data_IF_645627010051
#
_entry.id   IF_645627010051
#
_cell.length_a   1.000
_cell.length_b   1.000
_cell.length_c   1.000
_cell.angle_alpha   90.00
_cell.angle_beta   90.00
_cell.angle_gamma   90.00
#
_symmetry.space_group_name_H-M   'P 1'
#
loop_
_entity.id
_entity.type
_entity.pdbx_description
1 polymer ?
#
# COMPACT_ATOMS: atom_id res chain seq x y z
N UNK A 1 19.39 18.17 2.50
CA UNK A 1 18.05 17.57 2.52
C UNK A 1 17.70 18.87 3.61
N UNK A 2 16.50 19.81 3.20
CA UNK A 2 16.07 20.43 3.95
C UNK A 2 14.60 20.21 4.67
N UNK A 3 14.68 20.44 5.79
CA UNK A 3 13.76 20.77 6.98
C UNK A 3 12.65 21.00 6.33
N UNK A 4 11.31 20.02 6.56
CA UNK A 4 10.74 20.30 6.36
C UNK A 4 9.56 21.27 7.60
N UNK A 5 9.15 22.39 7.34
CA UNK A 5 9.08 23.39 8.04
C UNK A 5 7.10 24.09 8.38
N UNK A 6 6.47 22.57 7.95
CA UNK A 6 4.76 23.09 8.08
C UNK A 6 4.07 21.44 8.57
N UNK A 7 2.87 21.49 9.28
CA UNK A 7 2.22 20.73 9.65
C UNK A 7 2.08 19.63 8.66
N UNK A 8 1.20 20.17 7.28
CA UNK A 8 0.60 19.39 6.40
C UNK A 8 2.04 19.16 5.21
N UNK A 9 1.72 18.22 4.64
CA UNK A 9 1.95 18.03 3.16
C UNK A 9 1.36 18.82 1.90
N UNK A 10 2.32 19.64 1.47
CA UNK A 10 1.33 20.82 0.43
C UNK A 10 0.65 20.21 -0.53
N UNK A 11 1.27 19.11 -1.20
CA UNK A 11 -0.21 18.49 -2.49
C UNK A 11 -0.80 18.00 -1.69
N UNK A 12 -1.05 17.46 -0.96
CA UNK A 12 -2.16 17.03 0.28
C UNK A 12 -3.09 17.77 0.41
N UNK A 13 -2.70 19.24 0.81
CA UNK A 13 -3.68 20.14 1.02
C UNK A 13 -3.89 20.62 0.00
N UNK A 14 -3.11 21.10 -1.16
CA UNK A 14 -3.50 21.49 -2.12
C UNK A 14 -4.98 20.80 -2.76
N UNK A 15 -4.56 19.60 -2.78
CA UNK A 15 -5.59 18.60 -3.70
C UNK A 15 -7.04 18.76 -2.36
N UNK A 16 -6.99 18.65 -1.31
CA UNK A 16 -8.16 18.52 -0.17
C UNK A 16 -8.89 20.10 -0.68
N UNK A 17 -8.33 21.25 -0.79
CA UNK A 17 -8.90 22.59 -0.79
C UNK A 17 -9.47 22.48 -2.23
N UNK A 18 -9.03 22.20 -3.36
CA UNK A 18 -9.59 21.72 -4.81
C UNK A 18 -10.73 20.63 -4.82
N UNK A 19 -11.08 19.74 -3.72
CA UNK A 19 -11.81 19.09 -3.67
C UNK A 19 -13.00 18.98 -4.48
N UNK A 20 -13.87 19.99 -4.29
CA UNK A 20 -15.33 20.91 -4.14
C UNK A 20 -15.20 21.37 -6.07
N UNK A 21 -14.05 21.20 -6.56
CA UNK A 21 -13.63 21.64 -8.21
C UNK A 21 -13.75 20.44 -9.02
N UNK A 22 -13.63 18.87 -8.07
CA UNK A 22 -13.43 17.83 -8.67
C UNK A 22 -14.84 17.12 -9.04
N UNK A 23 -14.48 16.76 -10.01
CA UNK A 23 -15.57 15.65 -10.74
C UNK A 23 -15.46 14.00 -10.36
N UNK A 24 -15.99 13.78 -9.50
CA UNK A 24 -15.94 11.92 -8.84
C UNK A 24 -15.49 10.92 -9.67
N UNK A 25 -17.18 11.74 -10.51
CA UNK A 25 -17.34 10.67 -11.30
C UNK A 25 -16.34 10.39 -12.74
N UNK A 26 -15.58 11.40 -13.09
CA UNK A 26 -14.28 11.20 -14.13
C UNK A 26 -12.75 10.90 -13.34
N UNK A 27 -12.57 9.19 -13.01
CA UNK A 27 -11.38 9.78 -13.01
C UNK A 27 -10.74 8.80 -14.01
N UNK A 28 -9.28 8.41 -13.92
CA UNK A 28 -8.78 7.63 -14.66
C UNK A 28 -8.00 6.26 -14.16
N UNK A 29 -7.15 5.26 -14.49
CA UNK A 29 -7.23 4.13 -14.11
C UNK A 29 -5.90 4.54 -14.32
N UNK A 30 -5.15 3.68 -12.52
CA UNK A 30 -3.87 3.62 -12.16
C UNK A 30 -2.94 3.14 -13.38
N UNK A 31 -3.27 2.08 -13.96
CA UNK A 31 -2.81 1.40 -14.99
C UNK A 31 -2.54 2.56 -16.34
N UNK A 32 -1.25 2.74 -16.95
CA UNK A 32 -1.04 3.39 -17.83
C UNK A 32 -0.30 2.58 -18.67
N UNK A 33 -0.62 2.84 -20.19
CA UNK A 33 0.62 1.79 -20.78
C UNK A 33 1.72 2.67 -20.63
N UNK A 34 3.02 1.43 -21.22
CA UNK A 34 4.42 2.42 -20.97
C UNK A 34 5.07 2.91 -19.62
N UNK A 35 4.30 2.57 -18.75
CA UNK A 35 4.53 3.36 -17.53
C UNK A 35 4.82 2.41 -16.18
N UNK A 36 5.20 2.92 -15.25
CA UNK A 36 5.85 2.12 -13.88
C UNK A 36 4.38 1.36 -13.82
N UNK A 37 3.27 1.92 -13.73
CA UNK A 37 2.04 1.08 -13.50
C UNK A 37 1.57 -0.09 -14.74
N UNK A 38 1.94 0.27 -15.46
CA UNK A 38 2.23 -1.37 -16.46
C UNK A 38 2.71 -2.58 -15.91
N UNK A 39 4.13 -2.83 -15.15
CA UNK A 39 4.22 -3.34 -14.33
C UNK A 39 3.93 -4.46 -13.30
N UNK A 40 2.29 -3.74 -13.25
CA UNK A 40 1.05 -4.23 -12.35
C UNK A 40 0.29 -5.09 -13.15
N UNK A 41 0.87 -5.44 -14.18
CA UNK A 41 -0.58 -6.37 -15.69
C UNK A 41 -0.20 -7.92 -14.81
N UNK A 42 1.17 -8.61 -15.12
CA UNK A 42 1.77 -10.04 -14.99
C UNK A 42 0.56 -10.14 -13.65
N UNK A 43 0.81 -9.27 -12.66
CA UNK A 43 0.13 -9.95 -11.02
C UNK A 43 -1.39 -9.23 -10.61
N UNK A 44 -1.70 -8.60 -12.00
CA UNK A 44 -3.19 -7.95 -11.36
C UNK A 44 -4.05 -8.61 -11.22
N UNK A 45 -4.56 -9.90 -11.93
CA UNK A 45 -5.28 -10.95 -11.48
C UNK A 45 -5.07 -11.32 -9.71
N UNK A 46 -4.29 -11.36 -9.60
CA UNK A 46 -3.56 -12.42 -8.14
C UNK A 46 -3.99 -10.63 -7.02
N UNK A 47 -3.35 -9.83 -7.34
CA UNK A 47 -3.90 -8.63 -6.37
C UNK A 47 -5.17 -8.18 -6.73
N UNK A 48 -6.21 -8.06 -7.44
CA UNK A 48 -7.50 -7.93 -7.26
C UNK A 48 -8.00 -8.78 -6.68
N UNK A 49 -8.13 -10.12 -7.02
CA UNK A 49 -8.07 -11.84 -5.98
C UNK A 49 -8.12 -11.25 -4.29
N UNK A 50 -6.46 -11.05 -4.23
CA UNK A 50 -6.68 -10.77 -2.79
C UNK A 50 -7.55 -9.55 -2.24
N UNK A 51 -7.69 -8.25 -2.98
CA UNK A 51 -8.35 -6.89 -2.36
C UNK A 51 -9.39 -7.49 -2.76
N UNK A 52 -10.30 -8.13 -3.44
CA UNK A 52 -11.84 -8.58 -3.25
C UNK A 52 -11.88 -9.63 -2.07
N UNK A 53 -11.14 -10.38 -2.18
CA UNK A 53 -10.96 -11.54 -0.85
C UNK A 53 -10.65 -10.94 0.40
N UNK A 54 -10.25 -9.88 0.40
CA UNK A 54 -10.02 -8.90 1.90
C UNK A 54 -11.31 -7.77 2.02
N UNK A 55 -12.15 -7.74 0.87
CA UNK A 55 -13.34 -7.18 0.90
C UNK A 55 -14.03 -7.23 1.46
N UNK A 56 -14.33 -9.07 0.93
CA UNK A 56 -15.32 -9.71 2.07
C UNK A 56 -15.34 -10.02 3.41
N UNK A 57 -14.07 -9.97 3.91
CA UNK A 57 -13.96 -10.08 5.22
C UNK A 57 -14.29 -8.53 5.90
N UNK A 58 -14.55 -8.97 7.47
CA UNK A 58 -14.73 -7.77 8.63
C UNK A 58 -13.51 -6.52 8.47
N UNK A 59 -13.77 -4.90 8.09
CA UNK A 59 -12.85 -4.10 7.87
C UNK A 59 -13.25 -3.25 9.63
N UNK A 60 -12.32 -3.12 10.23
CA UNK A 60 -12.23 -2.59 11.49
C UNK A 60 -13.02 -0.78 11.34
N UNK A 61 -12.75 -0.28 10.02
CA UNK A 61 -12.12 1.36 9.69
C UNK A 61 -12.55 1.62 8.33
N UNK A 62 -13.55 2.80 8.03
CA UNK A 62 -13.66 2.64 6.91
C UNK A 62 -12.42 3.44 6.09
N UNK A 63 -11.72 3.77 6.01
CA UNK A 63 -10.55 4.03 5.72
C UNK A 63 -9.98 2.93 4.78
N UNK A 64 -9.94 1.89 6.27
CA UNK A 64 -9.33 0.57 5.44
C UNK A 64 -9.96 0.06 4.00
N UNK A 65 -11.21 -0.20 4.12
CA UNK A 65 -12.21 -0.39 3.13
C UNK A 65 -12.32 0.56 2.00
N UNK A 66 -11.95 2.08 2.28
CA UNK A 66 -11.52 3.14 0.96
C UNK A 66 -10.37 2.63 0.38
N UNK A 67 -9.34 2.38 1.41
CA UNK A 67 -7.86 1.96 0.40
C UNK A 67 -8.32 0.93 -0.18
N UNK A 68 -8.86 -0.55 -0.18
CA UNK A 68 -9.15 -1.48 -0.85
C UNK A 68 -9.86 -1.13 -1.98
N UNK A 69 -11.15 -0.42 -1.75
CA UNK A 69 -11.97 0.30 -3.10
C UNK A 69 -11.24 0.71 -3.89
N UNK A 70 -10.40 2.01 -3.50
CA UNK A 70 -9.43 2.83 -4.23
C UNK A 70 -8.10 1.88 -5.27
N UNK A 71 -7.94 0.39 -4.76
CA UNK A 71 -6.83 0.04 -5.15
C UNK A 71 -7.54 -0.81 -6.50
N UNK A 72 -8.75 -1.16 -6.19
CA UNK A 72 -9.40 -1.83 -7.50
C UNK A 72 -9.56 -1.08 -8.73
N UNK A 73 -9.87 0.57 -8.27
CA UNK A 73 -10.10 1.36 -8.97
C UNK A 73 -8.72 1.67 -9.68
N UNK A 74 -7.93 1.80 -9.04
CA UNK A 74 -6.29 2.03 -9.44
C UNK A 74 -6.07 1.13 -10.65
N UNK A 75 -6.52 -0.39 -9.69
CA UNK A 75 -5.81 -1.78 -11.12
C UNK A 75 -7.25 -1.18 -12.15
N UNK A 76 -7.78 -0.32 -12.19
CA UNK A 76 -8.96 -0.69 -13.83
C UNK A 76 -9.99 -1.71 -13.07
N UNK A 77 -10.27 -2.41 -12.45
CA UNK A 77 -11.18 -3.69 -12.39
C UNK A 77 -12.41 -2.94 -12.30
N UNK A 78 -13.62 -4.06 -12.72
CA UNK A 78 -15.10 -3.93 -13.16
C UNK A 78 -15.54 -4.24 -11.97
N UNK A 79 -15.16 -4.78 -10.91
CA UNK A 79 -15.66 -4.83 -9.64
C UNK A 79 -15.68 -3.39 -8.85
N UNK A 80 -15.04 -2.50 -9.26
CA UNK A 80 -14.82 -0.82 -8.70
C UNK A 80 -16.33 -0.38 -9.39
N UNK A 81 -16.76 -0.18 -10.26
CA UNK A 81 -17.54 0.54 -10.76
C UNK A 81 -18.75 1.03 -9.54
N UNK A 82 -19.23 0.25 -8.93
CA UNK A 82 -19.96 0.73 -8.17
C UNK A 82 -19.63 1.54 -6.87
N UNK A 83 -18.47 1.90 -6.72
CA UNK A 83 -17.90 2.27 -5.78
C UNK A 83 -18.00 3.89 -5.41
N UNK A 84 -18.02 4.41 -4.58
CA UNK A 84 -18.14 6.38 -4.92
C UNK A 84 -16.69 6.75 -4.17
N UNK A 85 -16.44 7.38 -5.10
CA UNK A 85 -15.03 8.06 -4.61
C UNK A 85 -15.42 9.15 -3.36
N UNK A 86 -15.27 9.30 -1.86
CA UNK A 86 -15.78 9.87 -0.91
C UNK A 86 -14.52 11.28 -1.30
N UNK A 87 -14.57 12.11 -0.37
CA UNK A 87 -14.16 13.54 -0.33
C UNK A 87 -13.16 12.87 0.68
N UNK A 88 -11.68 13.00 0.50
CA UNK A 88 -10.10 12.70 1.75
C UNK A 88 -10.47 13.03 2.96
N UNK A 89 -9.94 12.42 4.01
CA UNK A 89 -10.62 12.85 5.52
C UNK A 89 -9.62 13.65 5.68
N UNK A 90 -9.13 14.16 7.03
CA UNK A 90 -8.84 15.05 8.04
C UNK A 90 -7.44 14.40 7.97
N UNK A 91 -6.23 14.71 7.39
CA UNK A 91 -4.51 14.63 7.10
C UNK A 91 -4.34 14.99 8.47
N UNK A 92 -3.96 14.48 9.25
CA UNK A 92 -2.85 14.62 10.28
C UNK A 92 -1.48 14.06 10.17
N UNK A 93 -0.50 14.37 10.65
CA UNK A 93 1.14 14.11 10.01
C UNK A 93 1.36 12.25 10.60
N UNK A 94 0.89 12.23 11.50
CA UNK A 94 1.21 10.67 12.05
C UNK A 94 -0.07 9.42 10.99
N UNK A 95 -1.32 9.84 10.60
CA UNK A 95 -1.86 9.19 9.36
C UNK A 95 -1.40 8.81 8.24
N UNK A 96 -0.70 7.65 8.76
CA UNK A 96 -0.23 6.98 7.22
C UNK A 96 -1.46 6.47 6.65
N UNK A 97 -2.30 5.72 6.94
CA UNK A 97 -3.38 5.37 5.97
C UNK A 97 -4.00 6.55 5.11
N UNK A 98 -4.31 7.62 5.66
CA UNK A 98 -4.65 9.05 5.11
C UNK A 98 -4.09 9.51 3.94
N UNK A 99 -2.65 9.35 4.31
CA UNK A 99 -1.27 9.31 2.87
C UNK A 99 -1.39 8.64 1.67
N UNK A 100 -1.59 7.35 2.07
CA UNK A 100 -1.99 6.32 1.17
C UNK A 100 -3.33 6.86 0.29
N UNK A 101 -4.56 7.04 1.01
CA UNK A 101 -5.71 7.55 0.16
C UNK A 101 -5.71 8.24 -0.79
N UNK A 102 -4.71 9.27 0.24
CA UNK A 102 -4.58 10.87 -0.39
C UNK A 102 -3.83 10.72 -1.77
N UNK A 103 -2.52 9.79 -1.77
CA UNK A 103 -1.62 9.46 -3.01
C UNK A 103 -2.33 8.76 -4.06
N UNK A 104 -3.57 7.91 -3.88
CA UNK A 104 -4.34 7.11 -5.06
C UNK A 104 -5.17 8.31 -5.51
N UNK A 105 -6.22 9.05 -4.75
CA UNK A 105 -7.13 9.92 -5.32
C UNK A 105 -6.60 10.81 -6.18
N UNK A 106 -5.13 11.18 -5.70
CA UNK A 106 -4.73 12.26 -6.89
C UNK A 106 -4.60 12.18 -7.65
N UNK A 107 -3.66 10.91 -8.18
CA UNK A 107 -3.26 10.00 -9.20
C UNK A 107 -4.23 9.24 -10.25
N UNK A 108 -5.76 9.20 -9.19
CA UNK A 108 -6.87 8.71 -10.01
C UNK A 108 -7.29 10.30 -10.75
N UNK A 109 -7.37 11.45 -9.96
CA UNK A 109 -7.82 12.64 -10.67
C UNK A 109 -6.76 13.38 -11.05
N UNK A 110 -5.89 13.11 -12.18
CA UNK A 110 -5.10 13.71 -12.17
C UNK A 110 -4.91 14.60 -13.46
N UNK A 111 -5.54 14.37 -14.22
CA UNK A 111 -6.25 15.13 -15.45
C UNK A 111 -7.24 16.28 -14.56
N UNK A 112 -7.50 16.15 -13.65
CA UNK A 112 -8.35 17.33 -12.99
C UNK A 112 -7.64 18.22 -12.10
N UNK A 113 -6.47 17.85 -11.55
CA UNK A 113 -5.92 17.99 -10.80
C UNK A 113 -4.19 18.68 -11.30
N UNK A 114 -4.01 20.00 -11.10
CA UNK A 114 -2.34 20.57 -11.84
C UNK A 114 -1.10 19.77 -10.80
N UNK A 115 -0.60 18.59 -11.41
CA UNK A 115 0.11 17.96 -11.16
C UNK A 115 1.49 18.38 -12.36
N UNK A 116 2.82 18.60 -11.47
CA UNK A 116 4.21 18.80 -12.08
C UNK A 116 4.47 17.30 -12.53
N UNK A 117 5.47 17.23 -13.23
CA UNK A 117 5.93 16.00 -14.64
C UNK A 117 6.35 14.79 -12.62
N UNK A 118 6.98 15.84 -12.36
CA UNK A 118 7.89 15.08 -10.70
C UNK A 118 6.92 14.61 -9.72
N UNK A 119 5.78 15.69 -9.80
CA UNK A 119 4.91 14.52 -8.52
C UNK A 119 3.81 13.99 -8.82
N UNK A 120 3.68 14.09 -10.47
CA UNK A 120 2.98 12.31 -11.06
C UNK A 120 3.94 11.27 -11.08
N UNK A 121 4.70 11.51 -11.34
CA UNK A 121 5.81 10.38 -11.49
C UNK A 121 6.31 9.77 -10.04
N UNK A 122 6.15 10.50 -9.00
CA UNK A 122 6.82 10.45 -8.03
C UNK A 122 5.36 9.76 -7.38
N UNK A 123 4.13 10.22 -7.40
CA UNK A 123 2.77 9.47 -7.26
C UNK A 123 2.47 8.19 -7.64
N UNK A 124 2.63 7.97 -9.20
CA UNK A 124 2.92 7.09 -9.69
C UNK A 124 3.53 5.97 -9.51
N UNK A 125 4.53 5.92 -8.90
CA UNK A 125 5.76 4.85 -8.24
C UNK A 125 5.71 4.29 -6.96
N UNK A 126 5.00 5.19 -6.20
CA UNK A 126 4.44 5.40 -4.79
C UNK A 126 3.34 4.59 -5.14
N UNK A 127 2.48 4.87 -5.60
CA UNK A 127 1.47 3.91 -5.61
C UNK A 127 1.29 2.31 -6.09
N UNK A 128 2.36 2.64 -7.21
CA UNK A 128 2.49 0.98 -7.37
C UNK A 128 2.78 0.44 -6.36
N UNK A 129 4.22 0.84 -5.72
CA UNK A 129 4.62 0.73 -4.53
C UNK A 129 3.62 -0.08 -3.11
N UNK A 130 1.94 1.32 -3.27
CA UNK A 130 1.48 0.71 -2.30
C UNK A 130 0.22 -0.63 -3.07
N UNK A 131 0.20 -0.66 -3.98
CA UNK A 131 -0.70 -1.42 -4.67
C UNK A 131 0.23 -2.71 -4.72
N UNK A 132 1.14 -2.86 -5.14
CA UNK A 132 2.21 -4.58 -5.73
C UNK A 132 2.51 -4.83 -3.91
N UNK A 133 3.11 -3.96 -3.37
CA UNK A 133 3.86 -4.56 -1.62
C UNK A 133 2.62 -4.55 -0.26
N UNK A 134 2.51 -3.45 -0.45
CA UNK A 134 2.20 -2.57 0.99
C UNK A 134 0.54 -3.41 1.50
N UNK A 135 -0.68 -3.31 0.24
CA UNK A 135 -1.77 -3.44 0.88
C UNK A 135 -1.91 -4.82 1.64
N UNK A 136 -0.97 -5.60 0.84
CA UNK A 136 -1.18 -7.58 1.33
C UNK A 136 -0.60 -7.39 2.74
N UNK A 137 0.90 -6.85 3.27
CA UNK A 137 1.10 -6.66 4.21
C UNK A 137 0.35 -5.94 5.27
N UNK A 138 -0.13 -4.86 5.04
CA UNK A 138 -0.94 -4.07 6.40
C UNK A 138 -2.20 -4.77 6.88
N UNK A 139 -3.19 -5.67 5.21
CA UNK A 139 -4.18 -6.27 5.70
C UNK A 139 -3.78 -7.87 6.63
N UNK A 140 -2.57 -8.58 6.76
CA UNK A 140 -2.55 -9.42 7.34
C UNK A 140 -1.86 -9.08 8.28
N UNK A 141 -1.26 -7.45 8.45
CA UNK A 141 -0.74 -7.19 10.26
C UNK A 141 -1.24 -7.83 11.58
N UNK A 142 -2.54 -7.79 11.62
CA UNK A 142 -3.30 -8.13 12.55
C UNK A 142 -3.13 -10.34 13.22
N UNK A 143 -2.73 -10.61 12.49
CA UNK A 143 -2.62 -11.98 12.54
C UNK A 143 -1.09 -12.50 13.62
N UNK A 144 -1.32 -12.46 14.60
CA UNK A 144 -0.09 -12.64 15.77
C UNK A 144 0.99 -13.80 15.41
N UNK A 145 -0.12 -14.90 15.09
CA UNK A 145 0.71 -16.04 14.86
C UNK A 145 1.55 -16.15 13.01
N UNK A 146 0.79 -14.96 12.60
CA UNK A 146 1.29 -14.83 10.69
C UNK A 146 2.69 -13.76 10.94
N UNK A 147 2.87 -13.00 11.97
CA UNK A 147 3.33 -11.89 11.97
C UNK A 147 5.13 -12.26 11.73
N UNK A 148 5.82 -13.13 12.07
CA UNK A 148 6.97 -13.37 12.02
C UNK A 148 7.31 -14.35 10.24
N UNK A 149 6.41 -14.30 9.88
CA UNK A 149 6.18 -15.12 8.50
C UNK A 149 5.68 -14.12 7.66
N UNK A 150 5.25 -13.44 7.95
CA UNK A 150 4.70 -12.10 7.05
C UNK A 150 5.98 -11.11 7.13
N UNK A 151 6.41 -10.63 8.18
CA UNK A 151 7.89 -9.93 8.44
C UNK A 151 9.00 -10.19 7.00
N UNK A 152 9.37 -11.73 7.44
CA UNK A 152 10.14 -12.67 6.44
C UNK A 152 9.80 -12.44 5.25
N UNK A 153 8.71 -12.40 5.28
CA UNK A 153 8.16 -12.35 3.66
C UNK A 153 8.06 -11.05 2.74
N UNK A 154 7.94 -9.93 3.50
CA UNK A 154 7.79 -8.48 3.49
C UNK A 154 9.55 -8.34 3.46
N UNK A 155 10.06 -8.67 3.88
CA UNK A 155 12.04 -8.20 3.48
C UNK A 155 11.85 -8.50 2.68
N UNK A 156 11.62 -9.98 2.09
CA UNK A 156 12.04 -10.73 1.09
C UNK A 156 11.36 -10.23 -0.53
N UNK A 157 10.11 -9.61 0.02
CA UNK A 157 9.44 -8.82 -1.47
C UNK A 157 9.93 -7.24 -1.12
N UNK A 158 10.01 -6.44 -0.69
CA UNK A 158 11.28 -5.77 -0.31
C UNK A 158 11.95 -5.24 -1.09
N UNK A 159 12.90 -6.70 -1.20
CA UNK A 159 14.02 -6.89 -1.56
C UNK A 159 14.25 -7.09 -2.85
N UNK A 160 13.21 -7.65 -3.17
CA UNK A 160 13.03 -8.17 -5.05
C UNK A 160 12.04 -6.62 -5.62
N UNK A 161 11.82 -6.03 -4.94
CA UNK A 161 11.23 -4.91 -5.58
C UNK A 161 12.14 -3.46 -5.67
N UNK A 162 13.39 -3.72 -4.86
CA UNK A 162 14.54 -2.90 -5.78
C UNK A 162 15.10 -2.99 -6.74
N UNK A 163 14.82 -4.09 -7.74
CA UNK A 163 14.85 -4.45 -8.64
C UNK A 163 13.63 -3.78 -9.76
N UNK A 164 12.82 -3.12 -9.27
CA UNK A 164 11.65 -2.67 -10.06
C UNK A 164 11.93 -1.22 -9.51
N UNK A 165 12.32 -0.59 -8.60
CA UNK A 165 12.66 0.87 -7.84
C UNK A 165 13.27 0.97 -7.07
N UNK A 166 14.50 1.15 -7.10
CA UNK A 166 15.41 0.98 -5.83
C UNK A 166 15.55 2.17 -4.54
N UNK A 167 14.88 3.14 -4.96
CA UNK A 167 14.58 4.41 -4.31
C UNK A 167 13.33 3.94 -3.17
N UNK A 168 12.21 3.30 -3.73
CA UNK A 168 11.34 3.22 -3.39
C UNK A 168 11.34 2.01 -2.14
N UNK A 169 11.96 0.86 -2.69
CA UNK A 169 12.70 -0.35 -2.20
C UNK A 169 13.45 -0.01 -0.64
N UNK A 170 14.55 0.26 -0.86
CA UNK A 170 15.41 0.82 0.10
C UNK A 170 14.49 2.12 1.30
N UNK A 171 14.29 2.65 0.63
CA UNK A 171 13.06 3.59 1.84
C UNK A 171 11.94 2.90 2.53
N UNK A 172 11.66 1.72 2.02
CA UNK A 172 10.44 1.22 2.25
C UNK A 172 11.25 0.29 3.71
N UNK A 173 12.17 -0.66 2.83
CA UNK A 173 13.43 -1.78 3.89
C UNK A 173 13.67 -1.13 4.74
N UNK A 174 14.50 0.19 4.39
CA UNK A 174 14.43 1.39 6.10
C UNK A 174 14.02 1.62 6.72
N UNK A 175 12.15 1.31 6.68
CA UNK A 175 11.41 2.24 7.54
C UNK A 175 10.96 0.92 8.41
N UNK A 176 10.88 -0.35 7.14
CA UNK A 176 9.96 -1.83 8.11
C UNK A 176 11.04 -2.24 8.61
N UNK A 177 12.40 -1.86 8.51
CA UNK A 177 13.61 -2.62 9.14
C UNK A 177 13.47 -1.59 11.22
N UNK A 178 12.93 -0.97 10.96
CA UNK A 178 13.12 -0.15 12.15
C UNK A 178 11.73 -1.07 13.72
N UNK A 179 10.80 -1.41 12.75
CA UNK A 179 10.12 -2.12 13.44
C UNK A 179 10.27 -3.81 13.49
N UNK A 180 10.99 -4.19 13.17
CA UNK A 180 12.04 -5.67 13.73
C UNK A 180 12.29 -5.76 14.87
N UNK A 181 11.92 -4.52 15.77
CA UNK A 181 12.51 -5.28 17.94
C UNK A 181 11.62 -6.18 17.80
N UNK A 182 10.57 -6.57 17.32
CA UNK A 182 9.82 -7.69 18.69
C UNK A 182 10.59 -9.51 18.35
N UNK A 183 11.27 -9.01 17.24
CA UNK A 183 11.48 -10.26 16.40
C UNK A 183 12.55 -10.73 17.17
N UNK A 184 12.85 -11.10 18.31
CA UNK A 184 13.81 -12.17 19.49
C UNK A 184 13.43 -13.81 19.40
N UNK A 185 14.40 -14.28 19.86
CA UNK A 185 14.17 -15.81 19.95
C UNK A 185 12.98 -16.19 20.41
N UNK A 186 12.57 -15.46 21.80
CA UNK A 186 11.66 -16.14 22.40
C UNK A 186 10.08 -15.76 21.20
N UNK A 187 10.07 -14.65 20.77
CA UNK A 187 8.86 -14.32 19.67
C UNK A 187 8.88 -15.01 18.69
N UNK A 188 9.72 -15.19 18.32
CA UNK A 188 9.78 -16.18 16.99
C UNK A 188 8.75 -17.47 17.04
N UNK A 189 8.86 -17.80 18.24
CA UNK A 189 7.96 -18.60 18.62
C UNK A 189 6.95 -19.13 18.45
N UNK A 190 6.36 -17.63 17.95
CA UNK A 190 4.83 -17.34 17.72
C UNK A 190 4.78 -18.12 16.22
N UNK A 191 5.54 -18.51 15.45
CA UNK A 191 5.90 -19.32 13.91
C UNK A 191 5.67 -20.82 14.36
N UNK A 192 5.55 -21.47 15.56
CA UNK A 192 5.40 -22.52 15.42
C UNK A 192 3.82 -22.64 15.32
N UNK A 193 2.83 -21.62 15.82
CA UNK A 193 1.68 -21.70 15.44
C UNK A 193 1.17 -21.42 14.38
N UNK A 194 2.26 -20.84 12.95
CA UNK A 194 1.65 -20.73 11.77
C UNK A 194 1.33 -22.06 10.92
N UNK A 195 0.48 -22.12 10.10
CA UNK A 195 -0.07 -23.64 9.09
C UNK A 195 0.97 -22.77 8.38
N UNK A 196 1.07 -22.32 7.51
CA UNK A 196 2.13 -21.99 6.65
C UNK A 196 3.86 -22.20 6.91
N UNK A 197 4.23 -22.04 8.16
CA UNK A 197 5.35 -22.79 8.52
C UNK A 197 5.08 -24.11 8.56
N UNK A 198 6.33 -24.97 7.61
CA UNK A 198 6.59 -26.41 7.60
C UNK A 198 6.87 -26.84 8.25
N UNK A 199 6.46 -28.23 8.98
CA UNK A 199 6.87 -28.84 10.00
C UNK A 199 8.48 -28.59 10.10
N UNK A 200 9.49 -29.28 8.91
CA UNK A 200 10.71 -28.90 8.72
C UNK A 200 11.36 -27.60 9.21
N UNK A 201 10.56 -26.38 8.71
CA UNK A 201 11.11 -25.30 9.47
C UNK A 201 11.30 -25.37 10.83
N UNK A 202 9.89 -25.88 11.13
CA UNK A 202 9.53 -25.56 13.08
C UNK A 202 10.40 -26.18 13.50
N UNK A 203 10.68 -27.57 13.16
CA UNK A 203 11.94 -28.58 13.48
C UNK A 203 13.43 -28.00 13.34
N UNK A 204 14.02 -27.27 12.31
CA UNK A 204 15.26 -26.55 12.51
C UNK A 204 15.16 -25.06 13.26
N UNK A 205 14.38 -24.75 13.82
CA UNK A 205 14.21 -23.56 14.30
C UNK A 205 14.80 -23.84 16.15
N UNK A 206 14.47 -25.12 16.31
CA UNK A 206 14.89 -25.20 17.95
C UNK A 206 15.92 -26.15 17.94
N UNK A 207 16.43 -26.47 16.43
CA UNK A 207 17.72 -27.30 16.65
C UNK A 207 18.86 -26.45 16.08
N UNK A 208 19.31 -25.15 17.05
CA UNK A 208 20.60 -24.47 16.31
C UNK A 208 21.25 -24.53 17.80
#
# INVERSE_FOLDING_TARGET
>A
MGASSGPNIKIFQRFAEKWNEIDVDKYESGIIEDTAASKLNPQKYVLVKLINDQLATFQPRDDYKALLQLSLIFLGDKTAKDFKIRRPGALHRARWMAKLIYSLKIFLFRSQFKLTARELSALEAFNVFVIQVYIKYWYTASSRELAPYNDLNLLKELDNYKKLNIVIGNAAAKSFSRHLWYLSETLIGLAFFDSKVSSEMKVNMVYH
#
